data_IF_074410441939
#
_entry.id   IF_074410441939
#
_cell.length_a   1.000
_cell.length_b   1.000
_cell.length_c   1.000
_cell.angle_alpha   90.00
_cell.angle_beta   90.00
_cell.angle_gamma   90.00
#
_symmetry.space_group_name_H-M   'P 1'
#
loop_
_entity.id
_entity.type
_entity.pdbx_description
1 polymer ?
#
# COMPACT_ATOMS: atom_id res chain seq x y z
N UNK A 1 33.30 0.38 21.11
CA UNK A 1 32.75 1.54 20.43
C UNK A 1 32.84 1.24 18.98
N UNK A 2 30.66 0.94 19.21
CA UNK A 2 30.36 0.53 17.73
C UNK A 2 29.25 1.38 17.11
N UNK A 3 29.31 2.33 16.00
CA UNK A 3 28.13 2.95 15.85
C UNK A 3 28.15 4.35 16.66
N UNK A 4 28.91 5.19 16.70
CA UNK A 4 28.96 6.86 16.61
C UNK A 4 28.83 7.35 15.65
N UNK A 5 27.53 7.92 15.31
CA UNK A 5 26.45 8.63 14.06
C UNK A 5 27.43 10.11 14.37
N UNK A 6 27.99 10.54 13.28
CA UNK A 6 28.47 12.17 13.79
C UNK A 6 27.00 12.80 14.39
N UNK A 7 27.68 13.81 15.31
CA UNK A 7 26.80 15.10 16.15
C UNK A 7 25.98 15.72 14.70
N UNK A 8 26.57 15.90 13.58
CA UNK A 8 25.85 17.13 12.58
C UNK A 8 24.64 16.35 11.63
N UNK A 9 25.29 14.85 11.77
CA UNK A 9 24.32 14.01 11.07
C UNK A 9 22.57 13.68 12.11
N UNK A 10 22.82 13.78 13.37
CA UNK A 10 21.74 13.27 14.04
C UNK A 10 20.96 14.94 13.94
N UNK A 11 21.24 15.80 13.80
CA UNK A 11 20.32 17.52 13.76
C UNK A 11 19.77 17.02 12.75
N UNK A 12 20.10 16.92 11.20
CA UNK A 12 19.52 16.86 10.39
C UNK A 12 18.51 16.14 10.11
N UNK A 13 18.46 14.73 11.03
CA UNK A 13 17.22 13.95 11.57
C UNK A 13 15.78 14.33 12.25
N UNK A 14 16.71 15.33 13.23
CA UNK A 14 15.45 16.08 14.18
C UNK A 14 14.34 16.84 13.70
N UNK A 15 14.32 16.60 12.17
CA UNK A 15 13.40 17.19 11.63
C UNK A 15 11.96 16.76 11.72
N UNK A 16 10.65 17.07 12.11
CA UNK A 16 9.30 16.79 13.12
C UNK A 16 8.57 15.58 12.46
N UNK A 17 8.83 15.13 11.37
CA UNK A 17 8.15 14.43 10.83
C UNK A 17 9.29 13.61 9.55
N UNK A 18 10.25 12.64 10.09
CA UNK A 18 10.94 11.96 9.19
C UNK A 18 10.23 10.89 8.46
N UNK A 19 9.93 11.42 6.88
CA UNK A 19 9.27 10.11 5.97
C UNK A 19 10.04 8.86 6.25
N UNK A 20 8.75 7.67 5.96
CA UNK A 20 9.53 5.99 6.04
C UNK A 20 10.91 6.30 4.27
N UNK A 21 10.10 7.28 3.77
CA UNK A 21 11.07 7.03 2.28
C UNK A 21 12.10 7.97 2.26
N UNK A 22 12.38 8.85 2.94
CA UNK A 22 13.59 9.54 3.35
C UNK A 22 14.73 8.75 4.44
N UNK A 23 13.73 7.90 5.43
CA UNK A 23 14.66 7.00 6.25
C UNK A 23 15.46 6.03 5.51
N UNK A 24 14.33 5.44 4.11
CA UNK A 24 15.22 4.26 3.28
C UNK A 24 16.13 4.58 2.07
N UNK A 25 16.05 6.06 2.04
CA UNK A 25 16.96 6.19 1.22
C UNK A 25 18.45 6.88 1.59
N UNK A 26 18.11 7.44 2.86
CA UNK A 26 19.53 7.14 4.11
C UNK A 26 19.97 6.06 4.17
N UNK A 27 19.44 4.84 4.46
CA UNK A 27 19.72 3.55 4.71
C UNK A 27 20.58 3.12 3.42
N UNK A 28 20.32 3.01 2.36
CA UNK A 28 20.73 3.11 0.97
C UNK A 28 21.71 3.48 0.81
N UNK A 29 22.10 5.46 1.40
CA UNK A 29 23.31 5.93 0.92
C UNK A 29 24.35 5.49 2.10
N UNK A 30 23.99 4.91 3.34
CA UNK A 30 24.76 4.28 4.42
C UNK A 30 24.82 3.29 4.91
N UNK A 31 25.78 2.15 4.06
CA UNK A 31 24.91 0.70 4.58
C UNK A 31 26.13 0.39 6.45
N UNK A 32 26.73 1.13 6.46
CA UNK A 32 27.14 0.92 8.13
C UNK A 32 25.93 1.24 9.20
N UNK A 33 25.02 1.67 8.61
CA UNK A 33 23.89 1.77 9.74
C UNK A 33 23.00 0.76 9.59
N UNK A 34 22.70 -0.01 10.78
CA UNK A 34 21.80 -0.69 10.80
C UNK A 34 19.99 -0.23 10.88
N UNK A 35 18.83 -0.95 10.16
CA UNK A 35 17.73 -0.74 10.25
C UNK A 35 17.40 -0.20 11.36
N UNK A 36 17.69 -1.11 12.72
CA UNK A 36 17.09 -1.51 13.92
C UNK A 36 17.56 -0.04 14.58
N UNK A 37 19.20 0.19 14.10
CA UNK A 37 19.15 1.84 15.09
C UNK A 37 18.79 2.68 14.68
N UNK A 38 18.77 2.87 13.50
CA UNK A 38 17.93 3.87 12.79
C UNK A 38 16.32 4.41 13.23
N UNK A 39 15.68 2.98 13.63
CA UNK A 39 14.26 2.72 13.81
C UNK A 39 14.15 3.64 15.37
N UNK A 40 15.13 3.18 15.78
CA UNK A 40 15.19 3.78 17.62
C UNK A 40 15.24 4.96 17.61
N UNK A 41 16.59 5.92 16.92
CA UNK A 41 16.66 7.24 16.42
C UNK A 41 15.23 8.40 16.14
N UNK A 42 14.71 7.69 14.53
CA UNK A 42 13.32 8.47 14.40
C UNK A 42 12.56 8.00 15.20
N UNK A 43 12.30 7.28 16.39
CA UNK A 43 11.05 6.41 16.94
C UNK A 43 9.89 5.80 15.92
N UNK A 44 10.79 5.53 15.37
CA UNK A 44 9.74 4.51 14.23
C UNK A 44 10.07 3.17 14.06
N UNK A 45 8.60 2.73 14.07
CA UNK A 45 8.95 0.87 13.85
C UNK A 45 9.64 0.49 12.89
N UNK A 46 10.54 -0.42 13.21
CA UNK A 46 11.46 -0.80 12.36
C UNK A 46 11.12 -1.70 11.21
N UNK A 47 9.79 -1.83 11.64
CA UNK A 47 8.99 -2.87 10.40
C UNK A 47 8.49 -2.17 9.77
N UNK A 48 7.86 -1.27 9.90
CA UNK A 48 7.96 0.05 8.66
C UNK A 48 8.45 0.04 7.52
N UNK A 49 9.72 0.03 7.71
CA UNK A 49 10.82 0.24 7.00
C UNK A 49 11.32 -0.81 6.46
N UNK A 50 11.37 -1.92 6.81
CA UNK A 50 11.24 -3.83 6.22
C UNK A 50 10.32 -4.00 4.97
N UNK A 51 8.49 -3.33 5.41
CA UNK A 51 7.62 -3.46 4.85
C UNK A 51 7.94 -2.91 3.35
N UNK A 52 8.64 -1.13 3.72
CA UNK A 52 8.26 -0.26 2.37
C UNK A 52 9.50 -0.70 1.68
N UNK A 53 11.06 -1.38 2.02
CA UNK A 53 11.64 -2.25 1.07
C UNK A 53 11.31 -3.25 0.11
N UNK A 54 10.60 -4.18 1.86
CA UNK A 54 9.96 -5.33 0.42
C UNK A 54 8.78 -4.28 -0.53
N UNK A 55 7.89 -4.02 0.14
CA UNK A 55 6.74 -3.58 -1.08
C UNK A 55 7.22 -2.92 -2.59
N UNK A 56 8.06 -1.85 -2.42
CA UNK A 56 9.17 -1.80 -3.55
C UNK A 56 9.78 -2.36 -4.39
N UNK A 57 10.48 -3.38 -3.71
CA UNK A 57 11.01 -4.35 -4.61
C UNK A 57 9.43 -5.34 -5.53
N UNK A 58 8.55 -5.45 -5.30
CA UNK A 58 7.33 -6.27 -5.80
C UNK A 58 7.23 -5.16 -6.55
N UNK A 59 7.07 -3.92 -6.67
CA UNK A 59 6.00 -2.78 -7.62
C UNK A 59 7.31 -2.45 -8.59
N UNK A 60 8.62 -2.40 -8.59
CA UNK A 60 9.28 -1.84 -9.53
C UNK A 60 9.27 -2.94 -10.26
N UNK A 61 9.56 -4.57 -9.74
CA UNK A 61 9.51 -5.71 -11.02
C UNK A 61 8.36 -5.93 -11.88
N UNK A 62 7.23 -5.24 -11.58
CA UNK A 62 6.06 -5.21 -12.33
C UNK A 62 5.66 -3.90 -12.99
N UNK A 63 6.67 -3.05 -12.77
CA UNK A 63 6.88 -1.56 -13.33
C UNK A 63 8.03 -1.85 -14.57
N UNK A 64 8.54 -2.57 -14.78
CA UNK A 64 9.98 -2.81 -15.85
C UNK A 64 9.13 -3.81 -16.74
N UNK A 65 7.89 -4.47 -16.71
CA UNK A 65 7.19 -5.47 -17.81
C UNK A 65 6.54 -5.17 -18.72
N UNK A 66 6.42 -3.99 -19.46
CA UNK A 66 6.22 -3.18 -20.01
C UNK A 66 6.37 -2.98 -22.07
N UNK A 67 7.33 -3.80 -22.03
CA UNK A 67 7.92 -4.06 -23.30
C UNK A 67 8.11 -5.62 -23.45
N UNK A 68 6.93 -5.63 -24.70
CA UNK A 68 6.61 -6.93 -25.14
C UNK A 68 6.45 -7.97 -24.54
N UNK A 69 5.12 -7.80 -24.32
CA UNK A 69 4.82 -9.53 -23.03
C UNK A 69 4.57 -10.61 -24.25
N UNK A 70 5.66 -11.47 -24.79
CA UNK A 70 4.93 -12.35 -25.24
C UNK A 70 5.24 -14.01 -24.19
N UNK A 71 3.82 -14.06 -23.55
CA UNK A 71 3.42 -14.92 -22.85
C UNK A 71 4.44 -15.99 -23.52
N UNK A 72 5.66 -16.85 -22.54
CA UNK A 72 6.45 -18.23 -23.18
C UNK A 72 5.46 -18.76 -22.48
N UNK A 73 5.14 -20.31 -23.89
CA UNK A 73 4.65 -21.60 -23.31
C UNK A 73 5.54 -22.25 -22.31
N UNK A 74 4.74 -22.35 -20.87
CA UNK A 74 5.46 -23.35 -20.26
C UNK A 74 5.40 -24.95 -20.37
N UNK A 75 6.46 -25.39 -19.84
CA UNK A 75 6.40 -26.80 -20.27
C UNK A 75 5.75 -27.83 -19.46
N UNK A 76 4.81 -28.69 -19.87
CA UNK A 76 4.04 -29.26 -18.87
C UNK A 76 4.53 -30.15 -18.28
N UNK A 77 4.22 -29.78 -16.73
CA UNK A 77 5.05 -30.56 -15.41
C UNK A 77 3.71 -30.75 -14.56
N UNK A 78 4.09 -31.67 -14.35
CA UNK A 78 2.70 -32.37 -13.09
C UNK A 78 1.97 -31.64 -12.28
N UNK A 79 2.19 -30.22 -12.07
CA UNK A 79 1.28 -29.56 -11.19
C UNK A 79 0.61 -28.46 -11.97
N UNK A 80 -0.65 -28.85 -11.49
CA UNK A 80 -1.44 -27.76 -12.71
C UNK A 80 -1.13 -26.46 -13.17
N UNK A 81 -0.86 -26.13 -14.24
CA UNK A 81 0.00 -25.23 -14.76
C UNK A 81 -0.94 -23.76 -14.03
N UNK A 82 -0.23 -23.00 -13.39
CA UNK A 82 -1.07 -22.18 -12.94
C UNK A 82 -0.90 -20.65 -13.80
N UNK A 83 -0.91 -20.27 -14.73
CA UNK A 83 -1.39 -18.81 -15.89
C UNK A 83 -1.86 -17.89 -14.26
N UNK A 84 -0.87 -17.39 -14.44
CA UNK A 84 -0.97 -15.46 -13.84
C UNK A 84 -2.42 -15.10 -13.80
N UNK A 85 -3.43 -14.47 -13.16
CA UNK A 85 -4.34 -13.53 -13.76
C UNK A 85 -3.69 -12.53 -15.44
N UNK A 86 -2.59 -12.07 -14.76
CA UNK A 86 -2.16 -11.26 -16.10
C UNK A 86 -1.80 -12.03 -17.28
N UNK A 87 -1.35 -13.60 -17.15
CA UNK A 87 -0.79 -14.30 -18.36
C UNK A 87 -2.13 -14.38 -19.44
N UNK A 88 -3.36 -15.43 -18.25
CA UNK A 88 -4.81 -15.49 -18.81
C UNK A 88 -5.15 -14.60 -19.97
N UNK A 89 -4.90 -12.61 -18.87
CA UNK A 89 -5.65 -11.73 -20.32
C UNK A 89 -4.83 -11.62 -21.32
N UNK A 90 -3.67 -11.56 -20.80
CA UNK A 90 -2.67 -11.42 -22.41
C UNK A 90 -3.07 -12.46 -23.44
N UNK A 91 -3.00 -14.23 -23.06
CA UNK A 91 -3.32 -15.13 -23.81
C UNK A 91 -4.52 -14.95 -25.01
N UNK A 92 -5.66 -14.55 -23.56
CA UNK A 92 -7.30 -14.25 -24.41
C UNK A 92 -7.42 -13.16 -25.09
N UNK A 93 -6.40 -11.79 -25.17
CA UNK A 93 -6.35 -10.82 -26.06
C UNK A 93 -5.44 -11.33 -27.61
N UNK A 94 -4.59 -12.14 -26.86
CA UNK A 94 -3.54 -12.67 -28.43
C UNK A 94 -4.79 -13.95 -29.36
N UNK A 95 -5.64 -14.34 -28.55
CA UNK A 95 -6.73 -15.70 -29.19
C UNK A 95 -7.81 -14.86 -29.74
N UNK A 96 -7.83 -13.36 -29.16
CA UNK A 96 -8.87 -12.47 -30.26
C UNK A 96 -8.53 -11.67 -31.05
N UNK A 97 -7.08 -11.66 -30.99
CA UNK A 97 -6.43 -11.07 -32.23
C UNK A 97 -6.05 -12.14 -33.72
N UNK A 98 -5.90 -13.34 -33.32
CA UNK A 98 -5.35 -14.13 -33.99
C UNK A 98 -6.73 -14.62 -35.21
N UNK A 99 -5.92 -14.58 -36.29
CA UNK A 99 -6.99 -15.57 -37.58
C UNK A 99 -7.45 -16.60 -36.81
N UNK A 100 -8.64 -17.46 -37.73
CA UNK A 100 -8.79 -18.65 -36.88
C UNK A 100 -7.64 -20.04 -37.29
N UNK A 101 -6.81 -20.25 -38.35
CA UNK A 101 -5.84 -21.02 -38.01
C UNK A 101 -4.62 -20.34 -36.93
N UNK A 102 -3.82 -19.28 -37.01
CA UNK A 102 -3.32 -19.24 -35.76
C UNK A 102 -4.16 -19.38 -34.55
N UNK A 103 -5.15 -19.30 -34.51
CA UNK A 103 -6.02 -19.49 -32.75
C UNK A 103 -5.56 -20.94 -32.49
N UNK A 104 -5.64 -22.27 -33.41
CA UNK A 104 -5.74 -23.61 -33.09
C UNK A 104 -4.07 -23.69 -33.00
N UNK A 105 -3.06 -22.94 -33.64
CA UNK A 105 -1.52 -23.05 -33.31
C UNK A 105 -1.23 -22.67 -31.61
N UNK A 106 -1.83 -21.56 -31.27
CA UNK A 106 -1.81 -21.41 -30.27
C UNK A 106 -2.25 -21.37 -29.31
N UNK A 107 -3.08 -22.36 -29.31
CA UNK A 107 -4.14 -23.31 -28.08
C UNK A 107 -3.00 -24.65 -28.37
N UNK A 108 -2.64 -25.23 -29.33
CA UNK A 108 -1.39 -26.49 -29.00
C UNK A 108 -0.24 -25.89 -28.39
N UNK A 109 0.37 -24.39 -28.79
CA UNK A 109 2.29 -23.82 -28.18
C UNK A 109 1.96 -23.77 -27.01
N UNK A 110 0.61 -23.24 -26.30
CA UNK A 110 0.19 -23.32 -24.80
C UNK A 110 -0.28 -24.40 -23.78
N UNK A 111 -0.92 -25.13 -24.68
CA UNK A 111 -1.01 -27.05 -24.43
C UNK A 111 -3.12 -26.36 -23.56
N UNK A 112 -3.10 -25.37 -24.29
CA UNK A 112 -4.86 -24.79 -23.84
C UNK A 112 -6.00 -25.65 -24.66
N UNK A 113 -7.38 -25.66 -24.01
CA UNK A 113 -8.23 -25.91 -24.89
C UNK A 113 -9.06 -24.71 -24.87
N UNK A 114 -9.84 -25.39 -26.01
CA UNK A 114 -10.64 -24.09 -26.57
C UNK A 114 -11.41 -23.78 -25.26
N UNK A 115 -12.26 -24.79 -24.55
CA UNK A 115 -12.94 -24.55 -23.98
C UNK A 115 -12.19 -23.50 -22.16
N UNK A 116 -10.88 -23.50 -22.25
CA UNK A 116 -10.10 -22.88 -21.30
C UNK A 116 -10.05 -20.94 -21.54
N UNK A 117 -10.16 -21.13 -22.75
CA UNK A 117 -9.76 -19.69 -23.21
C UNK A 117 -11.30 -18.84 -23.12
N UNK A 118 -12.58 -20.01 -23.57
CA UNK A 118 -13.52 -19.48 -23.62
C UNK A 118 -14.30 -18.80 -22.13
N UNK A 119 -13.80 -19.35 -20.84
CA UNK A 119 -13.99 -19.62 -19.94
C UNK A 119 -13.05 -18.14 -19.12
N UNK A 120 -12.44 -18.21 -19.71
CA UNK A 120 -11.69 -16.87 -19.36
C UNK A 120 -12.16 -15.63 -19.52
N UNK A 121 -12.18 -15.99 -21.07
CA UNK A 121 -13.49 -14.57 -21.17
C UNK A 121 -14.87 -14.37 -21.04
N UNK A 122 -15.59 -15.16 -20.52
CA UNK A 122 -16.71 -14.73 -19.72
C UNK A 122 -16.15 -14.22 -18.28
N UNK A 123 -15.14 -14.87 -17.86
CA UNK A 123 -14.93 -14.13 -16.17
C UNK A 123 -14.21 -12.86 -16.67
N UNK A 124 -13.66 -12.43 -17.32
CA UNK A 124 -12.54 -11.03 -18.01
C UNK A 124 -14.16 -10.55 -18.36
N UNK A 125 -15.37 -10.44 -19.17
CA UNK A 125 -16.17 -9.86 -19.55
C UNK A 125 -17.26 -9.79 -18.32
N UNK A 126 -17.66 -10.38 -17.30
CA UNK A 126 -18.35 -10.49 -16.20
C UNK A 126 -17.37 -9.48 -15.51
N UNK A 127 -16.45 -9.70 -14.86
CA UNK A 127 -15.33 -8.52 -13.73
C UNK A 127 -14.95 -7.43 -14.99
N UNK A 128 -15.20 -6.80 -15.87
CA UNK A 128 -15.47 -5.52 -16.57
C UNK A 128 -16.61 -4.62 -16.42
N UNK A 129 -17.55 -5.76 -16.73
CA UNK A 129 -19.48 -5.72 -16.38
C UNK A 129 -19.67 -4.86 -14.74
N UNK A 130 -18.88 -5.58 -13.77
CA UNK A 130 -18.96 -5.64 -12.30
C UNK A 130 -18.21 -4.22 -12.12
N UNK A 131 -16.73 -4.35 -13.08
CA UNK A 131 -15.84 -3.05 -12.68
C UNK A 131 -16.47 -1.52 -12.67
N UNK A 132 -17.03 -1.61 -14.70
CA UNK A 132 -17.95 -0.53 -15.07
C UNK A 132 -19.29 -0.27 -14.58
N UNK A 133 -19.78 -0.91 -14.23
CA UNK A 133 -21.25 -0.71 -13.19
C UNK A 133 -21.30 -0.70 -11.95
N UNK A 134 -20.11 -0.91 -11.13
CA UNK A 134 -19.68 -0.13 -9.87
C UNK A 134 -19.36 1.07 -9.92
N UNK A 135 -20.55 1.93 -9.87
CA UNK A 135 -20.28 3.50 -9.93
C UNK A 135 -19.47 4.10 -8.45
N UNK A 136 -18.43 4.00 -8.77
CA UNK A 136 -17.15 4.88 -7.66
C UNK A 136 -17.82 5.43 -6.63
N UNK A 137 -18.21 4.28 -5.30
CA UNK A 137 -18.83 4.70 -3.91
C UNK A 137 -17.93 6.21 -3.81
N UNK A 138 -18.94 7.23 -3.61
CA UNK A 138 -18.01 8.49 -3.15
C UNK A 138 -17.87 8.21 -1.66
N UNK A 139 -16.70 7.92 -2.00
CA UNK A 139 -15.73 7.46 -0.60
C UNK A 139 -15.96 8.65 0.20
N UNK A 140 -16.33 10.24 -0.19
CA UNK A 140 -16.89 11.22 0.93
C UNK A 140 -18.12 10.98 1.99
N UNK A 141 -18.34 9.73 2.16
CA UNK A 141 -19.38 9.45 2.83
C UNK A 141 -18.57 8.86 4.17
N UNK A 142 -18.07 10.12 5.01
CA UNK A 142 -17.44 9.99 6.92
C UNK A 142 -18.19 8.72 6.74
N UNK A 143 -17.35 7.44 7.30
CA UNK A 143 -18.10 6.35 7.77
C UNK A 143 -18.92 6.63 9.28
N UNK A 144 -19.95 6.36 9.39
CA UNK A 144 -20.95 6.51 10.72
C UNK A 144 -20.21 6.57 11.82
N UNK A 145 -19.15 5.61 12.11
CA UNK A 145 -18.14 6.06 13.24
C UNK A 145 -17.14 6.67 13.41
N UNK A 146 -16.45 7.19 12.13
CA UNK A 146 -15.39 8.71 11.73
C UNK A 146 -16.77 9.69 12.36
N UNK A 147 -17.72 10.01 12.00
CA UNK A 147 -19.06 11.25 12.30
C UNK A 147 -19.42 10.59 14.07
N UNK A 148 -19.27 9.74 14.79
CA UNK A 148 -19.60 9.57 16.07
C UNK A 148 -17.88 10.47 17.09
N UNK A 149 -16.72 9.52 16.44
CA UNK A 149 -15.77 10.28 16.75
C UNK A 149 -15.54 11.70 16.91
N UNK A 150 -15.75 12.72 15.44
CA UNK A 150 -16.01 13.90 15.58
C UNK A 150 -16.78 14.20 16.31
N UNK A 151 -17.80 14.10 16.80
CA UNK A 151 -18.95 14.56 17.84
C UNK A 151 -18.72 14.11 18.97
N UNK A 152 -17.66 13.04 18.80
CA UNK A 152 -17.29 12.95 20.75
C UNK A 152 -16.24 13.49 20.94
N UNK A 153 -15.08 14.03 19.71
CA UNK A 153 -13.94 14.87 20.35
C UNK A 153 -14.51 16.35 20.54
N UNK A 154 -15.93 16.79 19.66
CA UNK A 154 -16.45 18.29 20.05
C UNK A 154 -17.04 18.46 21.52
N UNK A 155 -17.40 17.41 21.83
CA UNK A 155 -18.16 16.98 23.31
C UNK A 155 -17.27 17.04 24.43
N UNK A 156 -15.88 16.41 24.21
CA UNK A 156 -14.55 16.25 24.90
C UNK A 156 -14.29 17.69 25.44
N UNK A 157 -14.06 18.42 23.99
CA UNK A 157 -13.18 20.10 24.14
C UNK A 157 -13.95 20.41 24.54
N UNK A 158 -15.85 20.61 24.69
CA UNK A 158 -16.35 21.47 25.38
C UNK A 158 -16.05 21.54 26.85
N UNK A 159 -16.21 20.82 27.41
CA UNK A 159 -16.25 19.82 28.69
C UNK A 159 -14.91 20.35 29.47
N UNK A 160 -13.82 20.30 28.07
CA UNK A 160 -11.99 20.61 29.13
C UNK A 160 -12.25 22.10 28.91
N UNK A 161 -13.15 22.74 28.21
CA UNK A 161 -13.07 24.58 28.22
C UNK A 161 -14.11 24.72 29.55
N UNK A 162 -15.27 23.73 29.84
CA UNK A 162 -15.95 24.23 31.02
C UNK A 162 -14.91 24.22 32.19
N UNK A 163 -14.81 22.81 32.39
CA UNK A 163 -13.93 22.66 33.56
C UNK A 163 -12.69 23.58 33.39
N UNK A 164 -11.67 23.74 32.46
CA UNK A 164 -10.65 25.24 32.92
C UNK A 164 -11.53 26.00 33.63
N UNK A 165 -12.25 26.61 32.77
CA UNK A 165 -13.31 27.74 33.40
C UNK A 165 -13.23 27.93 34.49
N UNK A 166 -14.23 26.49 35.33
CA UNK A 166 -14.78 26.51 36.75
C UNK A 166 -13.06 26.54 37.46
N UNK A 167 -12.35 25.81 36.68
CA UNK A 167 -10.90 25.66 37.64
C UNK A 167 -10.35 26.81 38.17
N UNK A 168 -10.00 27.87 36.93
CA UNK A 168 -9.77 29.33 36.96
C UNK A 168 -10.35 29.55 37.76
N UNK A 169 -11.68 29.67 38.09
CA UNK A 169 -12.70 30.70 39.04
C UNK A 169 -12.14 30.27 40.73
N UNK A 170 -12.10 28.71 40.86
CA UNK A 170 -11.81 27.98 41.89
C UNK A 170 -10.51 28.69 42.90
N UNK A 171 -9.31 28.65 41.95
CA UNK A 171 -8.15 29.28 42.36
C UNK A 171 -8.25 30.34 42.26
N UNK A 172 -9.10 31.73 41.71
CA UNK A 172 -9.48 32.92 41.66
C UNK A 172 -9.89 33.25 43.27
N UNK A 173 -10.84 32.63 43.33
CA UNK A 173 -11.36 32.26 45.00
C UNK A 173 -10.99 31.80 46.25
N UNK A 174 -10.27 30.87 45.73
CA UNK A 174 -8.76 30.58 47.13
C UNK A 174 -7.78 31.64 47.05
N UNK A 175 -7.13 32.19 46.49
CA UNK A 175 -5.91 33.26 46.36
C UNK A 175 -7.28 34.69 46.88
N UNK A 176 -8.04 34.66 46.82
CA UNK A 176 -8.96 35.74 47.88
C UNK A 176 -9.39 35.52 48.94
N UNK A 177 -9.60 34.55 49.46
CA UNK A 177 -9.57 33.87 50.68
C UNK A 177 -8.42 33.68 51.55
N UNK A 178 -7.32 34.19 51.11
CA UNK A 178 -5.82 33.74 51.88
C UNK A 178 -5.53 34.92 52.09
N UNK A 179 -5.72 36.38 51.61
CA UNK A 179 -5.69 37.42 51.83
C UNK A 179 -6.90 37.98 53.12
#
# INVERSE_FOLDING_TARGET
MKNLIDPQLLADLNKENVTVQEAVKFLDSNPTVTVSNLANIINMDAKKIYNHRYYKATKNSNKEVVSESKVLPKAASKSQQRYSPEEKYLLVNEYLKAGDDNKTELLRRYGLYQADISHWEVQIKQAALEALGKRKARSDKKSDEQKKIEKLEKELAAQEKTTAKLSTLLVLQKKLSIC
#
